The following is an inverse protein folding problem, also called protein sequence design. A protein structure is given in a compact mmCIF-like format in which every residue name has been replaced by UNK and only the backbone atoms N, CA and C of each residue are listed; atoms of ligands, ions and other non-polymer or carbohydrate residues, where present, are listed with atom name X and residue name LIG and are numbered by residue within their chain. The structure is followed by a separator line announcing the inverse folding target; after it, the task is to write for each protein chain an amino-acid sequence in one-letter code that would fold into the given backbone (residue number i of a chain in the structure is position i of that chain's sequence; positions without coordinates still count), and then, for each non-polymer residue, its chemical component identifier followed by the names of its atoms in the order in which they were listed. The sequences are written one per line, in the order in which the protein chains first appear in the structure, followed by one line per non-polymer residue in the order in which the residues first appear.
data_IF_999870202731
#
_entry.id   IF_999870202731
#
_cell.length_a   1.000
_cell.length_b   1.000
_cell.length_c   1.000
_cell.angle_alpha   90.00
_cell.angle_beta   90.00
_cell.angle_gamma   90.00
#
_symmetry.space_group_name_H-M   'P 1'
#
loop_
_entity.id
_entity.type
_entity.pdbx_description
1 polymer ?
#
# COMPACT_ATOMS: atom_id res chain seq x y z
N UNK A 1 43.56 -4.17 10.24
CA UNK A 1 42.67 -4.46 8.37
C UNK A 1 41.62 -5.60 8.23
N UNK A 2 41.92 -6.74 9.16
CA UNK A 2 40.92 -8.10 9.32
C UNK A 2 39.79 -7.66 9.48
N UNK A 3 39.43 -6.62 10.73
CA UNK A 3 38.06 -6.18 10.98
C UNK A 3 37.31 -5.01 10.30
N UNK A 4 38.30 -4.56 9.59
CA UNK A 4 37.83 -3.39 8.26
C UNK A 4 36.88 -4.59 7.39
N UNK A 5 37.74 -5.71 6.45
CA UNK A 5 37.43 -6.40 5.94
C UNK A 5 35.99 -7.34 6.32
N UNK A 6 36.36 -7.70 7.39
CA UNK A 6 34.93 -8.51 8.18
C UNK A 6 33.55 -7.82 8.32
N UNK A 7 33.71 -6.73 8.89
CA UNK A 7 32.61 -5.30 8.81
C UNK A 7 32.15 -5.15 7.20
N UNK A 8 32.90 -5.15 6.23
CA UNK A 8 32.80 -4.94 4.32
C UNK A 8 31.63 -5.51 4.15
N UNK A 9 32.25 -7.02 4.78
CA UNK A 9 32.01 -8.43 3.91
C UNK A 9 30.33 -8.67 4.57
N UNK A 10 30.30 -8.06 5.49
CA UNK A 10 29.23 -8.32 6.85
C UNK A 10 27.85 -7.02 6.41
N UNK A 11 28.36 -6.10 6.17
CA UNK A 11 27.30 -4.76 5.32
C UNK A 11 27.03 -5.00 3.91
N UNK A 12 27.88 -6.26 3.09
CA UNK A 12 27.36 -6.85 2.04
C UNK A 12 26.71 -7.86 2.16
N UNK A 13 26.46 -8.84 2.51
CA UNK A 13 25.52 -9.68 3.04
C UNK A 13 24.58 -9.77 3.25
N UNK A 14 24.52 -8.13 4.43
CA UNK A 14 23.19 -7.57 4.74
C UNK A 14 22.27 -6.84 4.40
N UNK A 15 22.87 -6.47 2.95
CA UNK A 15 22.42 -5.65 1.59
C UNK A 15 21.86 -6.09 0.73
N UNK A 16 22.41 -7.62 0.56
CA UNK A 16 22.17 -8.59 -0.42
C UNK A 16 21.14 -9.25 0.06
N UNK A 17 21.02 -9.76 1.49
CA UNK A 17 19.60 -10.02 2.24
C UNK A 17 18.56 -9.41 2.09
N UNK A 18 18.40 -7.94 2.33
CA UNK A 18 17.79 -7.22 2.37
C UNK A 18 16.96 -6.94 0.64
N UNK A 19 18.38 -7.17 -0.34
CA UNK A 19 17.28 -7.27 -1.33
C UNK A 19 16.65 -8.29 -2.22
N UNK A 20 17.12 -9.27 -1.65
CA UNK A 20 16.29 -10.65 -1.81
C UNK A 20 15.16 -10.73 -1.30
N UNK A 21 15.27 -10.34 0.26
CA UNK A 21 13.71 -10.19 1.21
C UNK A 21 12.84 -9.32 -0.06
N UNK A 22 13.11 -7.95 -0.33
CA UNK A 22 12.56 -7.07 -1.15
C UNK A 22 11.61 -7.59 -2.28
N UNK A 23 12.46 -8.34 -2.87
CA UNK A 23 12.26 -9.14 -4.23
C UNK A 23 11.16 -10.20 -3.99
N UNK A 24 11.12 -10.65 -3.28
CA UNK A 24 10.08 -11.62 -2.40
C UNK A 24 8.93 -11.33 -2.04
N UNK A 25 8.92 -10.46 -1.50
CA UNK A 25 7.62 -9.64 -1.61
C UNK A 25 7.10 -8.99 -1.90
N UNK A 26 7.88 -8.54 -3.60
CA UNK A 26 7.08 -7.85 -4.92
C UNK A 26 6.74 -9.12 -5.69
N UNK A 27 7.15 -10.31 -5.58
CA UNK A 27 6.98 -11.69 -6.19
C UNK A 27 5.20 -11.64 -5.69
N UNK A 28 5.13 -11.63 -3.86
CA UNK A 28 3.90 -12.17 -3.45
C UNK A 28 2.78 -11.04 -3.55
N UNK A 29 3.33 -9.90 -4.05
CA UNK A 29 2.28 -8.66 -4.32
C UNK A 29 2.17 -8.86 -6.11
N UNK A 30 2.99 -9.08 -7.19
CA UNK A 30 2.65 -9.36 -8.58
C UNK A 30 3.27 -9.41 -9.17
N UNK A 31 3.60 -10.20 -9.87
CA UNK A 31 4.55 -11.25 -10.92
C UNK A 31 4.95 -9.59 -11.88
N UNK A 32 4.14 -8.84 -12.54
CA UNK A 32 4.56 -7.73 -13.14
C UNK A 32 5.36 -6.76 -12.10
N UNK A 33 5.06 -6.86 -11.15
CA UNK A 33 5.81 -5.84 -10.19
C UNK A 33 7.17 -6.02 -9.83
N UNK A 34 7.67 -7.52 -10.07
CA UNK A 34 8.93 -8.21 -9.86
C UNK A 34 9.53 -8.42 -10.83
N UNK A 35 9.27 -8.70 -12.25
CA UNK A 35 9.47 -8.88 -13.57
C UNK A 35 9.77 -7.80 -14.54
N UNK A 36 9.21 -6.41 -13.88
CA UNK A 36 8.88 -5.47 -14.44
C UNK A 36 8.97 -5.12 -16.45
N UNK A 37 8.22 -6.16 -16.28
CA UNK A 37 8.04 -6.71 -17.93
C UNK A 37 6.66 -5.64 -18.40
N UNK A 38 6.12 -4.89 -17.87
CA UNK A 38 4.68 -3.92 -18.66
C UNK A 38 3.52 -5.25 -19.06
N UNK A 39 3.80 -6.90 -18.57
CA UNK A 39 3.20 -8.16 -18.36
C UNK A 39 1.57 -7.70 -17.80
N UNK A 40 0.76 -8.23 -18.14
CA UNK A 40 -0.80 -8.25 -17.92
C UNK A 40 -1.16 -8.72 -16.83
N UNK A 41 -2.08 -8.06 -16.37
CA UNK A 41 -2.28 -7.72 -14.86
C UNK A 41 -3.37 -8.48 -14.05
N UNK A 42 -4.20 -8.60 -15.11
CA UNK A 42 -5.48 -9.35 -14.61
C UNK A 42 -5.00 -10.76 -14.44
N UNK A 43 -5.41 -11.72 -13.02
CA UNK A 43 -5.83 -12.99 -12.89
C UNK A 43 -4.42 -13.58 -12.27
N UNK A 44 -3.48 -13.04 -12.05
CA UNK A 44 -2.31 -13.12 -11.53
C UNK A 44 -1.89 -12.74 -10.37
N UNK A 45 -2.41 -12.22 -9.41
CA UNK A 45 -2.27 -11.62 -7.69
C UNK A 45 -3.40 -12.25 -7.29
N UNK A 46 -4.00 -13.46 -6.11
CA UNK A 46 -4.89 -13.28 -5.65
C UNK A 46 -4.72 -12.04 -4.53
N UNK A 47 -3.74 -11.65 -3.95
CA UNK A 47 -4.05 -10.31 -3.45
C UNK A 47 -4.56 -9.21 -3.95
N UNK A 48 -4.30 -9.07 -5.45
CA UNK A 48 -4.98 -8.16 -6.25
C UNK A 48 -6.32 -8.36 -6.77
N UNK A 49 -6.95 -9.76 -6.43
CA UNK A 49 -8.07 -10.51 -6.81
C UNK A 49 -8.93 -9.76 -5.60
N UNK A 50 -8.50 -10.29 -4.69
CA UNK A 50 -9.24 -10.34 -3.73
C UNK A 50 -9.52 -8.75 -2.99
N UNK A 51 -8.63 -8.24 -3.11
CA UNK A 51 -8.57 -6.43 -2.71
C UNK A 51 -10.04 -5.54 -4.26
N UNK A 52 -9.56 -5.90 -5.29
CA UNK A 52 -10.95 -5.77 -6.09
C UNK A 52 -12.24 -5.93 -5.78
N UNK A 53 -12.24 -7.34 -5.02
CA UNK A 53 -13.91 -7.92 -5.04
C UNK A 53 -14.20 -7.20 -3.63
N UNK A 54 -13.50 -6.67 -2.75
CA UNK A 54 -13.82 -6.37 -1.47
C UNK A 54 -13.76 -4.12 -1.73
N UNK A 55 -13.37 -4.31 -2.94
CA UNK A 55 -13.28 -2.37 -3.28
C UNK A 55 -14.12 -2.01 -3.77
N UNK A 56 -15.22 -3.10 -4.71
CA UNK A 56 -16.59 -3.48 -5.27
C UNK A 56 -17.70 -3.55 -4.49
N UNK A 57 -17.66 -4.31 -3.56
CA UNK A 57 -18.29 -4.29 -2.35
C UNK A 57 -18.49 -2.43 -1.54
N UNK A 58 -17.41 -1.90 -1.11
CA UNK A 58 -17.18 -0.83 -0.45
C UNK A 58 -17.75 0.09 -1.58
N UNK A 59 -17.29 0.09 -2.78
CA UNK A 59 -18.17 1.16 -3.73
C UNK A 59 -19.75 1.13 -3.85
N UNK A 60 -20.19 -0.49 -4.14
CA UNK A 60 -21.74 -0.19 -3.98
C UNK A 60 -22.65 0.68 -2.96
N UNK A 61 -21.87 0.41 -1.45
CA UNK A 61 -22.51 1.02 -0.36
C UNK A 61 -22.15 2.28 0.27
N UNK A 62 -21.50 2.77 -0.89
CA UNK A 62 -20.58 4.41 -0.83
C UNK A 62 -19.49 4.79 0.06
N UNK A 63 -18.92 3.91 0.13
CA UNK A 63 -18.19 4.01 1.25
C UNK A 63 -16.33 4.12 1.06
N UNK A 64 -15.87 4.56 1.68
CA UNK A 64 -13.98 4.95 1.53
C UNK A 64 -13.31 4.33 1.56
N UNK A 65 -12.11 4.20 0.68
CA UNK A 65 -11.12 3.17 0.79
C UNK A 65 -9.98 3.73 0.81
N UNK A 66 -8.69 3.75 1.70
CA UNK A 66 -7.22 4.12 2.07
C UNK A 66 -6.41 2.63 1.40
N UNK A 67 -5.98 2.34 0.40
CA UNK A 67 -4.72 1.39 0.01
C UNK A 67 -3.35 1.60 -0.01
N UNK A 68 -2.71 1.17 1.15
CA UNK A 68 -1.28 1.20 1.38
C UNK A 68 -0.36 -0.30 0.86
N UNK A 69 0.45 0.56 0.14
CA UNK A 69 1.56 -0.32 -0.52
C UNK A 69 3.28 0.30 -0.03
N UNK A 70 3.76 -0.15 0.52
CA UNK A 70 5.45 0.05 0.78
C UNK A 70 5.73 0.65 -0.61
N UNK A 71 5.91 -0.04 -1.64
CA UNK A 71 6.15 -0.22 -3.13
C UNK A 71 5.35 0.94 -4.63
N UNK A 72 5.91 1.68 -4.63
CA UNK A 72 5.34 2.93 -5.49
C UNK A 72 5.00 2.09 -6.98
N UNK A 73 5.88 1.46 -7.29
CA UNK A 73 5.72 0.54 -8.59
C UNK A 73 4.59 -0.52 -8.09
N UNK A 74 4.22 -1.27 -7.27
CA UNK A 74 2.74 -1.54 -6.80
C UNK A 74 1.66 -0.70 -7.46
N UNK A 75 1.90 0.82 -6.16
CA UNK A 75 1.06 1.63 -6.32
C UNK A 75 0.32 1.81 -8.29
N UNK A 76 0.95 2.27 -8.94
CA UNK A 76 1.13 2.04 -10.17
C UNK A 76 -0.17 1.03 -10.54
N UNK A 77 0.57 -0.07 -10.69
CA UNK A 77 -0.05 -1.05 -11.18
C UNK A 77 -1.49 -1.23 -10.56
N UNK A 78 -1.86 -0.79 -9.30
CA UNK A 78 -3.20 -0.76 -8.81
C UNK A 78 -4.47 0.08 -9.06
N UNK A 79 -3.36 1.15 -9.24
CA UNK A 79 -4.48 2.79 -9.76
C UNK A 79 -4.89 1.81 -11.17
N UNK A 80 -3.59 1.65 -12.21
CA UNK A 80 -4.03 1.33 -13.60
C UNK A 80 -5.34 -0.08 -13.73
N UNK A 81 -5.15 -1.02 -12.49
CA UNK A 81 -6.45 -2.20 -12.97
C UNK A 81 -7.25 -1.49 -12.51
N UNK A 82 -7.39 -0.72 -11.28
CA UNK A 82 -8.72 -0.44 -10.33
C UNK A 82 -9.33 0.76 -11.30
N UNK A 83 -8.54 1.53 -11.85
CA UNK A 83 -9.50 2.38 -12.91
C UNK A 83 -9.66 1.97 -14.48
N UNK A 84 -9.29 0.90 -14.51
CA UNK A 84 -9.86 0.23 -15.55
C UNK A 84 -11.22 -0.90 -15.12
N UNK A 85 -10.95 -1.48 -14.01
CA UNK A 85 -12.18 -2.24 -14.17
C UNK A 85 -13.31 -1.59 -13.11
N UNK A 86 -13.21 -0.05 -12.54
CA UNK A 86 -14.20 0.71 -12.22
C UNK A 86 -15.24 1.37 -12.68
N UNK A 87 -14.07 1.77 -13.81
CA UNK A 87 -14.37 3.60 -14.67
C UNK A 87 -14.32 4.17 -13.99
N UNK A 88 -13.64 4.66 -13.07
CA UNK A 88 -13.51 5.86 -11.60
C UNK A 88 -12.40 5.88 -11.46
N UNK A 89 -12.11 7.55 -11.33
CA UNK A 89 -10.83 8.00 -10.92
C UNK A 89 -10.26 6.97 -9.19
N UNK A 90 -8.66 6.88 -9.08
CA UNK A 90 -8.18 6.23 -8.59
C UNK A 90 -7.11 7.41 -7.85
N UNK A 91 -7.41 7.72 -6.62
CA UNK A 91 -5.84 8.86 -6.38
C UNK A 91 -4.58 7.92 -6.06
N UNK A 92 -3.96 8.28 -6.15
CA UNK A 92 -2.13 7.69 -5.83
C UNK A 92 -1.59 8.73 -5.32
N UNK A 93 -1.10 8.84 -4.30
CA UNK A 93 -0.27 9.83 -3.74
C UNK A 93 1.36 9.12 -3.36
N UNK A 94 2.30 9.22 -3.96
CA UNK A 94 3.68 8.54 -3.99
C UNK A 94 4.62 9.83 -3.71
N UNK A 95 6.24 9.98 -3.09
CA UNK A 95 7.15 10.80 -2.87
C UNK A 95 7.39 11.78 -3.81
N UNK A 96 6.99 11.44 -4.97
CA UNK A 96 7.38 12.54 -6.13
C UNK A 96 5.97 13.49 -6.12
N UNK A 97 4.95 13.32 -5.89
CA UNK A 97 3.85 14.37 -5.77
C UNK A 97 4.34 15.57 -5.21
N UNK A 98 4.46 16.48 -5.69
CA UNK A 98 4.40 17.89 -5.26
C UNK A 98 3.64 18.49 -4.08
N UNK A 99 3.84 19.48 -3.36
CA UNK A 99 3.21 19.37 -2.03
C UNK A 99 1.65 20.18 -2.32
N UNK A 100 1.43 21.13 -3.20
CA UNK A 100 -0.04 21.59 -3.85
C UNK A 100 -0.66 20.27 -4.82
N UNK A 101 0.15 19.74 -5.17
CA UNK A 101 -0.98 18.96 -5.33
C UNK A 101 -1.56 17.59 -4.34
N UNK A 102 -0.61 17.06 -3.46
CA UNK A 102 -1.11 16.56 -2.27
C UNK A 102 -1.99 17.14 -1.83
N UNK A 103 -2.19 18.03 -1.66
CA UNK A 103 -2.91 18.82 -0.58
C UNK A 103 -4.66 18.79 -1.44
N UNK A 104 -4.75 19.01 -2.68
CA UNK A 104 -5.54 19.24 -3.63
C UNK A 104 -6.17 17.75 -3.66
N UNK A 105 -5.27 16.72 -3.69
CA UNK A 105 -6.16 15.08 -3.65
C UNK A 105 -6.65 14.73 -2.41
N UNK A 106 -5.87 15.44 -1.58
CA UNK A 106 -6.36 14.98 -0.01
C UNK A 106 -7.98 15.94 -0.10
N UNK A 107 -8.15 17.27 -0.18
CA UNK A 107 -9.40 18.05 -0.21
C UNK A 107 -10.29 17.37 -1.27
N UNK A 108 -10.00 16.62 -1.97
CA UNK A 108 -11.04 15.86 -3.14
C UNK A 108 -10.82 14.65 -2.76
N UNK A 109 -10.39 13.83 -2.04
CA UNK A 109 -10.67 13.25 -1.22
C UNK A 109 -11.63 13.20 -0.08
N UNK A 110 -11.47 14.25 0.50
CA UNK A 110 -12.52 14.77 1.50
C UNK A 110 -13.75 15.35 1.17
N UNK A 111 -14.00 15.62 -0.17
CA UNK A 111 -15.10 16.01 -0.42
C UNK A 111 -16.02 14.78 -0.37
N UNK A 112 -17.13 15.89 0.16
CA UNK A 112 -18.25 14.68 1.00
C UNK A 112 -19.21 14.18 -0.91
N UNK A 113 -19.35 15.02 -1.80
CA UNK A 113 -20.68 13.88 -2.81
C UNK A 113 -20.02 13.95 -4.24
N UNK A 114 -18.65 14.23 -4.28
CA UNK A 114 -17.93 13.78 -5.85
C UNK A 114 -16.26 13.07 -5.87
N UNK A 115 -15.75 12.98 -4.37
CA UNK A 115 -14.77 12.99 -4.57
C UNK A 115 -14.17 11.32 -4.48
N UNK A 116 -12.96 10.75 -5.35
CA UNK A 116 -12.84 9.63 -5.85
C UNK A 116 -12.75 8.73 -4.63
N UNK A 117 -12.97 7.75 -4.67
CA UNK A 117 -13.76 6.87 -3.13
C UNK A 117 -12.62 5.92 -2.71
N UNK A 118 -11.54 5.58 -3.97
CA UNK A 118 -10.00 5.07 -3.49
C UNK A 118 -9.17 5.94 -3.75
N UNK A 119 -8.08 5.95 -2.71
CA UNK A 119 -7.01 6.66 -2.31
C UNK A 119 -5.56 5.92 -2.01
N UNK A 120 -5.11 5.55 -3.07
CA UNK A 120 -3.93 4.87 -2.69
C UNK A 120 -2.32 5.50 -2.78
N UNK A 121 -1.99 5.06 -0.94
CA UNK A 121 -1.04 5.77 -0.72
C UNK A 121 0.82 4.89 -0.36
N UNK A 122 1.63 5.59 -1.53
CA UNK A 122 3.07 4.71 -1.04
C UNK A 122 3.22 5.04 0.58
N UNK A 123 3.80 4.37 1.45
CA UNK A 123 4.45 4.47 2.98
C UNK A 123 4.96 5.58 3.02
N UNK A 124 6.12 5.43 1.74
CA UNK A 124 7.00 6.67 1.61
C UNK A 124 6.67 8.29 1.67
N UNK A 125 5.56 8.18 0.75
CA UNK A 125 4.80 9.77 0.73
C UNK A 125 3.81 9.59 1.66
N UNK A 126 3.33 8.83 2.53
CA UNK A 126 2.44 9.09 3.67
C UNK A 126 3.16 9.97 4.72
N UNK A 127 3.95 10.92 4.70
CA UNK A 127 4.59 12.07 5.72
C UNK A 127 3.46 12.30 6.65
N UNK A 128 3.93 12.85 7.07
CA UNK A 128 3.28 13.36 8.57
C UNK A 128 2.05 14.18 8.43
N UNK A 129 1.03 14.04 8.50
CA UNK A 129 0.15 14.93 9.01
C UNK A 129 -1.41 15.02 7.82
N UNK A 130 -1.58 13.78 6.92
CA UNK A 130 -2.40 13.82 6.39
C UNK A 130 -3.75 13.44 7.54
N UNK A 131 -5.20 13.88 6.84
CA UNK A 131 -6.31 13.47 7.41
C UNK A 131 -7.24 13.10 6.10
N UNK A 132 -7.33 11.63 7.05
CA UNK A 132 -7.89 10.93 5.75
C UNK A 132 -9.74 10.41 6.60
N UNK A 133 -10.45 11.40 7.03
CA UNK A 133 -11.33 10.49 7.98
C UNK A 133 -12.46 10.40 7.09
N UNK A 134 -12.56 10.83 6.31
CA UNK A 134 -13.80 9.88 4.94
C UNK A 134 -13.68 8.43 4.92
N UNK A 135 -11.96 8.05 4.72
CA UNK A 135 -12.22 6.48 4.84
C UNK A 135 -12.80 5.62 5.97
N UNK A 136 -13.56 4.65 5.62
CA UNK A 136 -14.10 3.39 6.61
C UNK A 136 -13.62 2.14 6.54
N UNK A 137 -12.90 2.48 5.64
CA UNK A 137 -11.52 1.21 4.77
C UNK A 137 -10.21 1.56 5.27
N UNK A 138 -9.19 0.64 5.46
CA UNK A 138 -7.80 0.77 5.48
C UNK A 138 -7.50 -0.37 4.89
N UNK A 139 -6.52 -0.42 3.75
CA UNK A 139 -6.06 -1.64 3.16
C UNK A 139 -4.55 -1.69 3.32
N UNK A 140 -3.66 -2.79 3.75
CA UNK A 140 -2.61 -2.96 3.73
C UNK A 140 -2.40 -3.81 2.91
N UNK A 141 -1.57 -3.52 1.41
CA UNK A 141 -1.96 -4.70 0.65
C UNK A 141 -0.46 -5.19 0.38
N UNK A 142 0.64 -4.95 1.55
CA UNK A 142 1.72 -5.73 1.27
C UNK A 142 2.34 -5.12 2.87
N UNK A 143 2.77 -6.21 4.10
CA UNK A 143 3.12 -6.13 4.87
C UNK A 143 4.18 -5.28 5.48
N UNK A 144 4.36 -4.68 6.17
CA UNK A 144 5.65 -3.94 6.89
C UNK A 144 6.54 -4.53 8.07
N UNK A 145 7.40 -4.41 8.19
CA UNK A 145 8.33 -5.24 8.81
C UNK A 145 8.41 -4.55 10.17
N UNK A 146 7.96 -3.27 10.57
CA UNK A 146 7.55 -2.44 11.19
C UNK A 146 6.51 -2.12 11.50
N UNK A 147 5.88 -2.91 12.10
CA UNK A 147 3.89 -2.71 12.95
C UNK A 147 4.08 -1.30 13.31
N UNK A 148 4.82 -0.30 13.53
CA UNK A 148 4.51 1.29 13.97
C UNK A 148 4.56 1.82 12.53
N UNK A 149 5.15 1.75 11.48
CA UNK A 149 4.57 2.10 10.20
C UNK A 149 3.61 1.96 10.36
N UNK A 150 3.05 0.64 10.09
CA UNK A 150 1.15 0.32 9.37
C UNK A 150 0.41 1.17 10.32
N UNK A 151 0.23 1.14 11.92
CA UNK A 151 -0.09 1.65 12.53
C UNK A 151 -0.41 3.19 12.15
N UNK A 152 1.22 3.97 12.31
CA UNK A 152 1.03 5.10 11.76
C UNK A 152 0.41 5.42 10.27
N UNK A 153 0.24 4.94 9.42
CA UNK A 153 -0.27 4.66 8.03
C UNK A 153 -2.17 4.72 8.39
N UNK A 154 -2.41 3.63 9.28
CA UNK A 154 -3.73 3.44 9.68
C UNK A 154 -4.29 4.77 10.35
N UNK A 155 -3.73 5.16 11.58
CA UNK A 155 -4.09 6.48 11.81
C UNK A 155 -4.07 7.59 10.91
N UNK A 156 -4.46 7.50 9.64
CA UNK A 156 -4.60 8.39 8.71
C UNK A 156 -5.72 8.64 8.56
N UNK A 157 -6.57 7.59 9.03
CA UNK A 157 -7.69 7.12 9.41
C UNK A 157 -8.49 7.57 10.65
N UNK A 158 -8.29 6.66 11.42
CA UNK A 158 -8.19 7.14 12.48
C UNK A 158 -7.95 8.77 13.24
N UNK A 159 -8.26 10.05 12.76
CA UNK A 159 -8.17 10.84 13.32
C UNK A 159 -9.28 12.00 14.09
N UNK A 160 -9.33 13.05 14.54
CA UNK A 160 -10.03 13.70 15.09
C UNK A 160 -10.66 14.40 13.87
N UNK A 161 -12.04 13.78 14.48
CA UNK A 161 -13.25 14.29 13.25
C UNK A 161 -13.83 12.84 12.40
N UNK A 162 -13.26 11.91 12.76
CA UNK A 162 -14.20 10.60 12.59
C UNK A 162 -15.14 10.45 13.02
N UNK A 163 -16.02 9.87 12.40
CA UNK A 163 -17.58 9.14 13.22
C UNK A 163 -18.03 8.33 12.78
N UNK A 164 -16.89 7.65 11.94
CA UNK A 164 -17.47 6.11 11.21
C UNK A 164 -16.47 5.31 12.43
N UNK A 165 -16.90 4.06 11.94
CA UNK A 165 -16.18 2.82 12.76
C UNK A 165 -14.98 2.03 11.45
N UNK A 166 -13.74 2.17 11.79
CA UNK A 166 -12.74 2.10 10.13
C UNK A 166 -12.16 0.54 10.32
N UNK A 167 -12.44 0.20 9.57
CA UNK A 167 -12.05 -1.34 9.12
C UNK A 167 -10.76 -1.23 8.61
N UNK A 168 -9.80 -2.07 9.12
CA UNK A 168 -8.46 -2.91 8.54
C UNK A 168 -8.21 -3.86 8.33
N UNK A 169 -7.90 -4.45 6.43
CA UNK A 169 -7.41 -5.21 6.30
C UNK A 169 -6.12 -5.31 6.07
N UNK A 170 -5.32 -6.29 6.76
CA UNK A 170 -3.51 -6.92 6.31
C UNK A 170 -3.94 -7.79 5.09
N UNK A 171 -3.28 -8.10 4.42
CA UNK A 171 -3.03 -9.11 3.19
C UNK A 171 -1.54 -9.64 3.28
N UNK A 172 -1.50 -10.85 3.61
CA UNK A 172 -0.77 -12.09 4.02
C UNK A 172 -0.82 -13.01 2.40
N UNK A 173 0.39 -13.32 2.24
CA UNK A 173 0.69 -14.78 0.86
C UNK A 173 0.61 -15.68 1.87
N UNK A 174 -0.14 -16.44 2.35
CA UNK A 174 -0.14 -18.22 3.07
C UNK A 174 1.10 -18.61 2.30
N UNK A 175 1.86 -19.56 3.05
CA UNK A 175 3.16 -20.31 2.52
C UNK A 175 4.08 -19.34 2.33
N UNK A 176 4.51 -18.21 2.22
CA UNK A 176 5.53 -17.06 1.71
C UNK A 176 6.05 -16.54 3.20
N UNK A 177 7.21 -16.14 3.09
CA UNK A 177 7.66 -14.85 3.52
C UNK A 177 6.56 -13.99 4.21
N UNK A 178 6.14 -13.34 3.79
CA UNK A 178 5.07 -12.62 4.26
C UNK A 178 4.09 -13.16 5.85
N UNK A 179 3.58 -14.68 5.83
CA UNK A 179 2.75 -15.27 6.80
C UNK A 179 3.96 -15.32 8.05
N UNK A 180 5.83 -15.18 7.81
CA UNK A 180 6.46 -15.64 8.24
C UNK A 180 6.96 -14.23 9.33
N UNK A 181 6.77 -12.94 8.53
CA UNK A 181 6.55 -11.60 8.45
C UNK A 181 5.70 -11.12 9.72
N UNK A 182 4.50 -11.59 9.38
CA UNK A 182 3.02 -11.35 9.92
C UNK A 182 3.02 -12.13 11.40
N UNK A 183 4.03 -13.58 11.95
CA UNK A 183 3.94 -14.20 12.70
C UNK A 183 5.01 -13.38 13.79
N UNK A 184 5.49 -12.46 13.17
CA UNK A 184 6.66 -12.04 13.99
C UNK A 184 6.64 -10.74 14.33
N UNK A 185 5.57 -10.01 14.34
CA UNK A 185 4.82 -8.71 14.08
C UNK A 185 3.80 -9.04 15.63
N UNK A 186 3.12 -10.01 15.26
CA UNK A 186 1.82 -10.44 16.53
C UNK A 186 2.47 -11.00 17.78
#
# INVERSE_FOLDING_TARGET
AEKTLDAAEGIQRKGAILATLSKLKQGCNHPAQFLRDNSSIPGRSGKLARLTEMLEEILEVGERALVFSQFAEMGKILQQHLQEMFGREVLFLHGAVPKGQRDRMVERFQDNDAGPAIFLLSLKAGGTGLNLTRASHVFHFDRWWNPAVENQATDRAFRIGQTRNVQVHKYVCAGTLEEKVDEMIE
#
